data_IF_598598102913
#
_entry.id   IF_598598102913
#
_cell.length_a   1.000
_cell.length_b   1.000
_cell.length_c   1.000
_cell.angle_alpha   90.00
_cell.angle_beta   90.00
_cell.angle_gamma   90.00
#
_symmetry.space_group_name_H-M   'P 1'
#
loop_
_entity.id
_entity.type
_entity.pdbx_description
1 polymer ?
#
# COMPACT_ATOMS: atom_id res chain seq x y z
N UNK A 1 2.21 -25.32 64.65
CA UNK A 1 0.72 -26.11 63.61
C UNK A 1 0.43 -24.76 62.98
N UNK A 2 1.12 -25.12 61.49
CA UNK A 2 1.32 -26.29 60.98
C UNK A 2 0.56 -26.35 59.45
N UNK A 3 1.81 -26.60 58.61
CA UNK A 3 1.91 -26.53 56.90
C UNK A 3 1.68 -25.39 56.16
N UNK A 4 2.94 -25.09 55.56
CA UNK A 4 3.71 -25.63 54.62
C UNK A 4 2.81 -26.51 53.47
N UNK A 5 3.44 -26.43 51.97
CA UNK A 5 3.31 -26.86 50.77
C UNK A 5 2.30 -27.55 50.39
N UNK A 6 2.16 -27.20 49.10
CA UNK A 6 1.48 -27.64 47.56
C UNK A 6 1.44 -26.40 47.12
N UNK A 7 1.73 -26.57 45.40
CA UNK A 7 2.98 -27.16 44.60
C UNK A 7 2.55 -26.11 43.31
N UNK A 8 3.76 -26.21 42.63
CA UNK A 8 4.29 -25.71 41.50
C UNK A 8 3.59 -27.17 40.75
N UNK A 9 3.39 -26.40 38.87
CA UNK A 9 3.46 -27.92 38.07
C UNK A 9 2.14 -28.23 37.93
N UNK A 10 1.26 -27.71 36.99
CA UNK A 10 0.86 -28.30 35.93
C UNK A 10 1.11 -27.23 34.21
N UNK A 11 2.15 -27.55 33.75
CA UNK A 11 2.55 -27.11 32.39
C UNK A 11 1.66 -27.71 31.45
N UNK A 12 1.40 -27.50 30.52
CA UNK A 12 0.78 -28.48 29.07
C UNK A 12 -0.41 -28.94 29.76
N UNK A 13 -1.79 -28.66 28.66
CA UNK A 13 -1.49 -28.00 27.11
C UNK A 13 -3.33 -27.11 26.52
N UNK A 14 -3.07 -26.77 25.95
CA UNK A 14 -2.55 -26.56 24.94
C UNK A 14 -2.02 -25.83 23.63
N UNK A 15 -1.09 -25.58 23.28
CA UNK A 15 -0.39 -25.28 22.01
C UNK A 15 -1.18 -25.86 21.04
N UNK A 16 -1.89 -25.25 19.75
CA UNK A 16 -2.20 -25.57 19.04
C UNK A 16 -3.56 -24.41 18.64
N UNK A 17 -3.02 -23.92 18.17
CA UNK A 17 -4.65 -22.80 17.22
C UNK A 17 -3.93 -21.61 16.50
N UNK A 18 -2.52 -21.11 16.72
CA UNK A 18 -2.30 -19.92 16.00
C UNK A 18 -1.16 -20.54 15.17
N UNK A 19 -1.37 -21.80 14.57
CA UNK A 19 -1.11 -22.16 13.21
C UNK A 19 -1.89 -22.22 11.99
N UNK A 20 -1.30 -20.96 11.26
CA UNK A 20 -1.85 -20.95 9.81
C UNK A 20 -3.22 -20.79 9.73
N UNK A 21 -4.06 -20.23 9.96
CA UNK A 21 -5.22 -19.75 9.27
C UNK A 21 -4.10 -18.39 8.03
N UNK A 22 -3.70 -19.52 6.99
CA UNK A 22 -3.39 -18.53 5.88
C UNK A 22 -4.95 -18.00 5.30
N UNK A 23 -5.56 -16.89 5.70
CA UNK A 23 -6.39 -16.23 5.62
C UNK A 23 -7.16 -16.97 4.24
N UNK A 24 -8.17 -17.61 4.67
CA UNK A 24 -9.51 -17.99 3.67
C UNK A 24 -9.35 -16.70 3.04
N UNK A 25 -9.17 -16.75 1.79
CA UNK A 25 -9.78 -15.45 1.13
C UNK A 25 -10.70 -15.47 0.31
N UNK A 26 -11.90 -14.89 1.16
CA UNK A 26 -13.35 -14.67 -0.31
C UNK A 26 -13.16 -14.33 -0.92
N UNK A 27 -14.04 -14.23 -2.17
CA UNK A 27 -14.18 -13.07 -3.50
C UNK A 27 -15.78 -13.08 -2.94
N UNK A 28 -15.73 -11.79 -3.29
CA UNK A 28 -17.21 -10.81 -3.10
C UNK A 28 -17.79 -10.00 -4.51
N UNK A 29 -18.76 -9.98 -5.01
CA UNK A 29 -19.06 -9.26 -5.91
C UNK A 29 -20.62 -8.34 -4.92
N UNK A 30 -20.11 -6.77 -5.35
CA UNK A 30 -21.08 -5.90 -4.57
C UNK A 30 -21.17 -5.17 -5.44
N UNK A 31 -23.22 -4.91 -5.32
CA UNK A 31 -23.47 -3.86 -6.28
C UNK A 31 -24.16 -2.47 -5.11
N UNK A 32 -23.91 -1.48 -5.55
CA UNK A 32 -23.90 -0.37 -4.33
C UNK A 32 -24.60 0.75 -5.27
N UNK A 33 -26.37 1.40 -4.68
CA UNK A 33 -26.97 1.90 -5.27
C UNK A 33 -27.62 3.20 -4.06
N UNK A 34 -27.18 4.40 -4.45
CA UNK A 34 -27.48 5.46 -4.09
C UNK A 34 -28.65 6.42 -4.94
N UNK A 35 -29.85 6.89 -4.10
CA UNK A 35 -30.66 7.93 -4.67
C UNK A 35 -30.63 8.88 -3.03
N UNK A 36 -30.38 10.36 -3.70
CA UNK A 36 -30.17 11.31 -3.07
C UNK A 36 -30.94 12.62 -3.18
N UNK A 37 -31.47 12.98 -2.13
CA UNK A 37 -33.01 14.02 -2.06
C UNK A 37 -32.38 15.72 -2.90
N UNK A 38 -31.63 16.01 -2.87
CA UNK A 38 -30.94 17.10 -3.29
C UNK A 38 -29.40 16.80 -4.04
N UNK A 39 -29.49 16.91 -5.86
CA UNK A 39 -28.56 16.59 -6.23
C UNK A 39 -27.72 17.81 -6.14
N UNK A 40 -26.39 17.81 -6.28
CA UNK A 40 -25.63 18.54 -6.87
C UNK A 40 -24.26 18.33 -7.59
N UNK A 41 -23.37 19.90 -8.20
CA UNK A 41 -22.59 19.55 -9.07
C UNK A 41 -21.70 18.30 -8.65
N UNK A 42 -21.61 16.83 -9.61
CA UNK A 42 -20.84 15.96 -9.20
C UNK A 42 -21.11 14.93 -8.34
N UNK A 43 -22.93 15.14 -7.88
CA UNK A 43 -23.05 14.43 -7.21
C UNK A 43 -25.22 14.20 -7.48
N UNK A 44 -25.07 12.91 -9.00
CA UNK A 44 -26.38 12.37 -9.38
C UNK A 44 -27.25 12.39 -8.36
N UNK A 45 -28.80 12.75 -8.74
CA UNK A 45 -29.98 12.09 -7.81
C UNK A 45 -30.06 10.75 -7.63
N UNK A 46 -29.01 10.19 -8.66
CA UNK A 46 -28.84 8.45 -8.65
C UNK A 46 -28.00 7.72 -8.95
N UNK A 47 -27.37 6.89 -8.29
CA UNK A 47 -25.80 6.54 -8.77
C UNK A 47 -25.74 4.70 -8.27
N UNK A 48 -25.34 4.26 -9.44
CA UNK A 48 -25.24 2.46 -9.14
C UNK A 48 -23.46 2.06 -9.26
N UNK A 49 -23.11 1.37 -9.00
CA UNK A 49 -21.68 0.92 -8.60
C UNK A 49 -21.57 -0.38 -8.55
N UNK A 50 -20.82 -1.09 -9.45
CA UNK A 50 -20.73 -2.65 -8.76
C UNK A 50 -18.92 -2.64 -8.41
N UNK A 51 -18.68 -3.73 -7.51
CA UNK A 51 -17.26 -4.05 -7.12
C UNK A 51 -17.21 -5.66 -7.20
N UNK A 52 -16.27 -5.63 -7.69
CA UNK A 52 -15.22 -7.40 -7.28
C UNK A 52 -14.07 -7.37 -6.73
N UNK A 53 -13.87 -7.64 -5.56
CA UNK A 53 -13.07 -7.86 -4.74
C UNK A 53 -12.16 -6.34 -4.31
N UNK A 54 -13.47 -5.24 -4.17
CA UNK A 54 -13.14 -4.00 -3.95
C UNK A 54 -12.35 -2.98 -5.17
N UNK A 55 -12.33 -3.96 -6.19
CA UNK A 55 -12.06 -3.04 -7.69
C UNK A 55 -13.23 -2.62 -8.54
N UNK A 56 -13.90 -1.60 -8.17
CA UNK A 56 -15.11 -0.69 -8.89
C UNK A 56 -14.41 -0.98 -10.56
N UNK A 57 -15.73 -1.92 -11.35
CA UNK A 57 -15.85 -2.60 -12.60
C UNK A 57 -16.79 -2.00 -13.11
N UNK A 58 -17.90 -1.33 -12.94
CA UNK A 58 -18.85 -0.74 -13.25
C UNK A 58 -19.41 0.72 -12.95
N UNK A 59 -19.60 1.92 -13.48
CA UNK A 59 -20.56 3.08 -13.39
C UNK A 59 -21.74 3.13 -13.98
N UNK A 60 -22.88 3.01 -13.38
CA UNK A 60 -23.75 3.78 -14.11
C UNK A 60 -23.70 5.59 -14.75
N UNK A 61 -24.12 5.74 -15.42
CA UNK A 61 -24.12 7.50 -16.09
C UNK A 61 -25.65 7.52 -16.08
N UNK A 62 -25.89 8.37 -15.33
CA UNK A 62 -27.83 8.69 -15.42
C UNK A 62 -27.63 9.73 -16.18
N UNK A 63 -26.81 10.24 -17.05
CA UNK A 63 -27.13 11.42 -18.28
C UNK A 63 -26.95 10.62 -19.45
N UNK A 64 -26.53 9.26 -19.66
CA UNK A 64 -26.86 8.82 -20.80
C UNK A 64 -27.30 7.59 -20.82
N UNK A 65 -27.56 6.82 -19.34
CA UNK A 65 -28.33 5.79 -18.77
C UNK A 65 -28.07 4.85 -19.39
N UNK A 66 -26.18 4.71 -19.25
CA UNK A 66 -25.84 3.96 -19.76
C UNK A 66 -24.75 2.95 -18.51
N UNK A 67 -24.47 1.74 -18.47
CA UNK A 67 -23.25 0.98 -17.65
C UNK A 67 -21.90 1.41 -18.06
N UNK A 68 -21.01 1.77 -17.30
CA UNK A 68 -19.20 2.30 -18.09
C UNK A 68 -18.50 1.07 -17.46
N UNK A 69 -17.71 0.23 -18.41
CA UNK A 69 -16.48 0.00 -17.64
C UNK A 69 -15.81 0.63 -16.85
N UNK A 70 -15.41 -0.12 -15.70
CA UNK A 70 -14.49 0.92 -15.06
C UNK A 70 -12.49 0.63 -15.52
N UNK A 71 -12.76 -0.94 -15.13
CA UNK A 71 -11.57 -1.75 -15.46
C UNK A 71 -11.19 -2.48 -17.04
N UNK A 72 -9.76 -2.51 -17.22
CA UNK A 72 -9.82 -3.40 -18.53
C UNK A 72 -9.82 -5.01 -18.68
N UNK A 73 -10.21 -5.95 -17.73
CA UNK A 73 -10.37 -7.15 -17.93
C UNK A 73 -11.84 -7.50 -18.48
N UNK A 74 -12.60 -6.20 -18.02
CA UNK A 74 -14.04 -6.42 -18.57
C UNK A 74 -14.55 -6.41 -20.21
N UNK A 75 -13.45 -5.86 -20.66
CA UNK A 75 -13.31 -6.09 -22.33
C UNK A 75 -13.67 -7.20 -23.00
N UNK A 76 -13.03 -8.57 -22.34
CA UNK A 76 -12.92 -9.77 -22.70
C UNK A 76 -14.77 -10.29 -22.43
N UNK A 77 -15.87 -9.84 -21.48
CA UNK A 77 -17.01 -10.30 -21.30
C UNK A 77 -17.49 -9.48 -22.23
N UNK A 78 -17.34 -8.28 -22.45
CA UNK A 78 -18.20 -7.54 -24.01
C UNK A 78 -18.14 -7.83 -25.21
N UNK A 79 -17.03 -8.92 -25.27
CA UNK A 79 -16.47 -9.47 -26.48
C UNK A 79 -17.26 -10.61 -26.66
N UNK A 80 -17.22 -11.34 -25.65
CA UNK A 80 -17.78 -12.86 -25.50
C UNK A 80 -19.38 -12.64 -25.66
N UNK A 81 -20.20 -11.25 -24.83
CA UNK A 81 -21.39 -11.43 -24.55
C UNK A 81 -21.78 -9.86 -25.05
N UNK A 82 -22.33 -9.30 -26.10
CA UNK A 82 -22.55 -7.97 -26.86
C UNK A 82 -23.79 -7.71 -26.06
N UNK A 83 -24.13 -8.34 -25.27
CA UNK A 83 -25.65 -7.26 -24.34
C UNK A 83 -25.09 -7.42 -23.03
N UNK A 84 -23.95 -7.73 -22.45
CA UNK A 84 -24.03 -7.52 -21.10
C UNK A 84 -24.03 -6.13 -20.38
N UNK A 85 -23.84 -4.88 -21.28
CA UNK A 85 -23.38 -3.82 -20.81
C UNK A 85 -25.26 -2.72 -20.97
N UNK A 86 -25.73 -3.67 -22.26
CA UNK A 86 -27.09 -3.46 -22.46
C UNK A 86 -27.98 -4.54 -20.77
N UNK A 87 -27.98 -5.19 -20.71
CA UNK A 87 -28.85 -6.05 -19.33
C UNK A 87 -28.46 -4.96 -18.32
N UNK A 88 -26.75 -4.41 -17.77
CA UNK A 88 -26.32 -3.53 -16.88
C UNK A 88 -27.31 -2.69 -16.38
N UNK A 89 -27.32 -1.64 -17.68
CA UNK A 89 -27.94 -0.32 -17.88
C UNK A 89 -29.20 -0.71 -17.59
N UNK A 90 -30.34 -1.63 -18.11
CA UNK A 90 -31.39 -1.79 -18.06
C UNK A 90 -31.64 -2.32 -16.77
N UNK A 91 -31.07 -2.80 -15.70
CA UNK A 91 -30.88 -3.07 -14.34
C UNK A 91 -31.28 -1.74 -13.81
N UNK A 92 -29.77 -1.05 -14.00
CA UNK A 92 -29.44 0.45 -13.34
C UNK A 92 -30.92 1.27 -13.88
N UNK A 93 -31.61 1.14 -14.85
CA UNK A 93 -33.13 2.03 -14.97
C UNK A 93 -34.19 1.52 -14.61
N UNK A 94 -33.86 -0.13 -14.17
CA UNK A 94 -35.33 -0.20 -13.48
C UNK A 94 -34.99 -0.01 -12.16
N UNK A 95 -34.07 0.34 -11.54
CA UNK A 95 -33.87 0.67 -10.16
C UNK A 95 -33.62 2.35 -9.90
N UNK A 96 -32.98 2.96 -11.04
CA UNK A 96 -33.31 4.32 -10.42
C UNK A 96 -34.92 5.18 -9.97
N UNK A 97 -36.22 5.02 -10.41
CA UNK A 97 -37.50 5.22 -10.38
C UNK A 97 -37.65 4.56 -8.74
N UNK A 98 -37.11 3.07 -8.86
CA UNK A 98 -37.49 2.59 -7.12
C UNK A 98 -36.88 3.49 -6.34
N UNK A 99 -35.51 3.77 -6.61
CA UNK A 99 -34.93 4.62 -5.09
C UNK A 99 -34.88 6.21 -5.34
N UNK A 100 -35.85 6.37 -6.37
CA UNK A 100 -36.64 8.43 -6.19
C UNK A 100 -37.77 7.93 -5.50
N UNK A 101 -38.56 7.03 -5.69
CA UNK A 101 -40.15 6.68 -5.14
C UNK A 101 -40.16 6.45 -3.42
N UNK A 102 -38.60 5.44 -3.63
CA UNK A 102 -38.27 4.73 -1.96
C UNK A 102 -37.53 6.14 -0.86
N UNK A 103 -37.35 6.84 -1.82
CA UNK A 103 -36.70 8.12 -1.14
C UNK A 103 -37.65 8.64 -0.58
N UNK A 104 -38.79 9.65 -1.43
CA UNK A 104 -39.73 9.88 -0.82
C UNK A 104 -40.27 9.83 0.13
N UNK A 105 -40.39 8.26 0.03
CA UNK A 105 -41.32 7.72 0.93
C UNK A 105 -40.83 7.52 2.07
N UNK A 106 -39.86 7.31 2.49
CA UNK A 106 -39.09 7.19 4.23
C UNK A 106 -38.51 8.70 4.32
N UNK A 107 -38.54 9.65 3.33
CA UNK A 107 -38.29 10.86 4.12
C UNK A 107 -39.74 11.26 4.55
N UNK A 108 -40.79 11.17 3.95
CA UNK A 108 -42.42 11.51 4.64
C UNK A 108 -42.71 10.76 5.78
N UNK A 109 -42.24 9.36 6.05
CA UNK A 109 -41.98 8.55 7.09
C UNK A 109 -41.50 9.31 8.60
N UNK A 110 -40.48 9.97 8.15
CA UNK A 110 -39.67 10.74 8.88
C UNK A 110 -40.25 11.94 9.56
N UNK A 111 -41.55 12.86 8.71
CA UNK A 111 -41.95 13.78 8.59
C UNK A 111 -40.92 14.61 8.35
N UNK A 112 -40.03 14.52 7.37
CA UNK A 112 -39.45 15.33 6.96
C UNK A 112 -39.07 16.64 6.42
N UNK A 113 -39.39 17.68 6.01
CA UNK A 113 -39.26 18.67 5.00
C UNK A 113 -38.91 18.46 3.95
N UNK A 114 -39.16 18.99 2.31
CA UNK A 114 -38.08 18.23 1.05
C UNK A 114 -37.33 19.13 1.05
N UNK A 115 -36.87 20.21 2.51
CA UNK A 115 -35.89 20.83 2.06
C UNK A 115 -34.78 20.27 2.80
N UNK A 116 -33.67 19.68 2.84
CA UNK A 116 -32.78 18.64 3.28
C UNK A 116 -32.40 17.36 2.45
N UNK A 117 -30.96 16.95 3.02
CA UNK A 117 -29.82 16.30 2.22
C UNK A 117 -29.85 15.26 2.87
N UNK A 118 -30.77 13.93 1.56
CA UNK A 118 -31.20 13.05 2.49
C UNK A 118 -30.74 12.06 1.41
N UNK A 119 -30.23 10.40 2.10
CA UNK A 119 -29.73 9.61 1.37
C UNK A 119 -30.15 8.10 1.20
N UNK A 120 -30.58 7.73 0.68
CA UNK A 120 -31.06 6.03 0.65
C UNK A 120 -29.79 5.35 0.11
N UNK A 121 -29.07 4.54 0.33
CA UNK A 121 -28.40 3.95 0.29
C UNK A 121 -28.63 2.42 0.23
N UNK A 122 -28.65 1.59 -0.87
CA UNK A 122 -28.94 0.07 -1.00
C UNK A 122 -28.12 -0.59 -1.76
N UNK A 123 -27.61 -2.21 -1.01
CA UNK A 123 -26.18 -3.09 -1.07
C UNK A 123 -27.00 -4.41 -1.27
N UNK A 124 -26.67 -4.44 -2.32
CA UNK A 124 -26.61 -6.32 -2.95
C UNK A 124 -25.39 -6.91 -2.76
N UNK A 125 -24.99 -8.18 -2.53
CA UNK A 125 -23.82 -8.64 -2.51
C UNK A 125 -23.91 -9.96 -2.22
N UNK A 126 -23.43 -10.67 -2.82
CA UNK A 126 -23.01 -12.51 -2.07
C UNK A 126 -21.32 -12.77 -2.69
N UNK A 127 -21.41 -13.55 -2.11
CA UNK A 127 -19.81 -14.35 -1.50
C UNK A 127 -19.58 -16.01 -2.06
N UNK A 128 -18.20 -15.89 -2.48
CA UNK A 128 -17.93 -16.92 -2.88
C UNK A 128 -16.17 -17.50 -2.25
N UNK A 129 -16.37 -18.64 -1.77
CA UNK A 129 -15.53 -18.69 -1.44
C UNK A 129 -14.08 -19.42 -2.40
N UNK A 130 -12.74 -19.48 -1.84
CA UNK A 130 -11.85 -19.73 -2.38
C UNK A 130 -11.90 -21.37 -3.38
N UNK A 131 -12.95 -22.32 -2.39
CA UNK A 131 -13.13 -23.51 -3.01
C UNK A 131 -14.15 -23.43 -4.25
N UNK A 132 -14.45 -22.38 -4.54
CA UNK A 132 -15.83 -22.02 -5.21
C UNK A 132 -17.23 -22.15 -4.73
N UNK A 133 -17.20 -22.20 -2.98
CA UNK A 133 -18.99 -22.50 -2.84
C UNK A 133 -19.52 -20.90 -2.14
N UNK A 134 -20.61 -21.01 -2.85
CA UNK A 134 -21.49 -20.04 -1.97
C UNK A 134 -21.22 -19.51 -0.21
N UNK A 135 -20.89 -18.85 0.27
CA UNK A 135 -20.58 -18.75 1.54
C UNK A 135 -21.89 -17.54 2.12
N UNK A 136 -22.70 -16.59 1.27
CA UNK A 136 -23.17 -15.73 1.64
C UNK A 136 -24.08 -14.86 0.96
N UNK A 137 -24.92 -13.89 1.02
CA UNK A 137 -25.49 -12.87 0.57
C UNK A 137 -26.25 -12.06 1.15
N UNK A 138 -26.07 -10.63 0.80
CA UNK A 138 -26.85 -9.57 1.60
C UNK A 138 -27.76 -8.45 0.56
N UNK A 139 -28.87 -8.25 1.48
CA UNK A 139 -29.71 -7.21 0.15
C UNK A 139 -30.30 -6.22 1.57
N UNK A 140 -29.88 -5.39 1.18
CA UNK A 140 -29.89 -4.21 3.04
C UNK A 140 -29.91 -2.71 1.96
N UNK A 141 -30.69 -2.00 3.14
CA UNK A 141 -30.96 -0.07 2.87
C UNK A 141 -30.44 -0.14 4.01
N UNK A 142 -29.83 1.26 3.62
CA UNK A 142 -29.71 2.50 4.81
C UNK A 142 -30.15 3.08 4.17
N UNK A 143 -30.48 4.56 5.40
CA UNK A 143 -30.53 6.04 5.09
C UNK A 143 -30.20 6.72 6.05
N UNK A 144 -29.72 7.48 5.38
CA UNK A 144 -28.85 8.82 5.64
C UNK A 144 -27.34 8.21 7.23
N UNK A 145 -27.37 7.36 6.29
CA UNK A 145 -25.94 6.23 6.80
C UNK A 145 -26.05 5.85 7.42
N UNK A 146 -27.31 5.26 8.11
CA UNK A 146 -28.00 4.18 8.86
C UNK A 146 -28.68 3.01 8.54
N UNK A 147 -28.40 1.86 9.05
CA UNK A 147 -29.17 0.71 8.44
C UNK A 147 -30.81 0.68 8.95
N UNK A 148 -31.13 0.69 8.14
CA UNK A 148 -32.75 1.04 7.77
C UNK A 148 -33.68 -0.29 7.52
N UNK A 149 -33.04 -1.05 6.76
CA UNK A 149 -33.66 -2.78 6.33
C UNK A 149 -32.92 -3.37 6.10
N UNK A 150 -32.84 -4.93 6.27
CA UNK A 150 -32.07 -6.01 6.04
C UNK A 150 -33.24 -7.25 5.31
N UNK A 151 -32.71 -8.05 4.37
CA UNK A 151 -33.34 -9.22 4.19
C UNK A 151 -32.72 -10.79 4.84
N UNK A 152 -32.93 -11.53 5.54
CA UNK A 152 -32.85 -12.79 5.45
C UNK A 152 -33.25 -13.69 4.78
N UNK A 153 -32.20 -13.87 3.63
CA UNK A 153 -32.64 -15.40 2.87
C UNK A 153 -32.68 -16.59 3.51
N UNK A 154 -32.52 -16.57 4.88
CA UNK A 154 -32.71 -18.10 5.86
C UNK A 154 -33.71 -18.30 5.78
N UNK A 155 -34.93 -17.32 6.54
CA UNK A 155 -35.88 -17.11 7.06
C UNK A 155 -37.01 -16.48 6.18
N UNK A 156 -36.70 -15.53 4.94
CA UNK A 156 -37.38 -15.14 3.89
C UNK A 156 -38.40 -14.16 4.72
N UNK A 157 -37.28 -13.54 5.40
CA UNK A 157 -38.14 -12.19 6.46
C UNK A 157 -37.09 -11.07 6.38
N UNK A 158 -37.54 -10.07 7.07
CA UNK A 158 -37.34 -8.63 7.12
C UNK A 158 -36.84 -7.98 8.28
N UNK A 159 -35.78 -7.61 8.69
CA UNK A 159 -34.84 -7.22 9.97
C UNK A 159 -35.15 -5.54 9.56
N UNK A 160 -35.61 -4.76 10.50
CA UNK A 160 -36.06 -3.89 10.41
C UNK A 160 -35.35 -3.00 11.69
N UNK A 161 -34.57 -2.17 11.13
CA UNK A 161 -33.52 -1.60 12.20
C UNK A 161 -34.22 -0.06 12.63
N UNK A 162 -35.46 0.38 12.32
CA UNK A 162 -35.85 1.71 12.70
C UNK A 162 -37.37 1.39 12.75
N UNK A 163 -38.20 2.11 13.74
CA UNK A 163 -39.89 1.50 13.69
C UNK A 163 -40.50 2.48 12.16
N UNK A 164 -39.27 3.36 11.08
CA UNK A 164 -40.08 4.07 10.05
C UNK A 164 -39.88 2.70 9.39
N UNK A 165 -39.03 2.05 9.44
CA UNK A 165 -39.18 0.66 8.72
C UNK A 165 -39.81 -0.57 8.84
N UNK A 166 -40.11 -0.19 9.46
CA UNK A 166 -41.47 -1.64 10.10
C UNK A 166 -42.32 -1.12 9.13
N UNK A 167 -42.77 0.13 8.53
CA UNK A 167 -43.99 0.01 7.40
C UNK A 167 -43.53 -0.91 6.18
N UNK A 168 -42.01 -1.31 6.06
CA UNK A 168 -41.96 -1.38 4.60
C UNK A 168 -41.46 -3.51 4.83
N UNK A 169 -41.29 -3.57 5.91
CA UNK A 169 -41.32 -4.66 6.32
C UNK A 169 -42.77 -5.28 6.30
N UNK A 170 -43.45 -4.99 7.14
CA UNK A 170 -45.19 -5.47 6.99
C UNK A 170 -45.84 -5.29 5.48
N UNK A 171 -45.31 -4.54 4.76
CA UNK A 171 -45.75 -4.47 2.98
C UNK A 171 -45.13 -5.73 2.21
N UNK A 172 -43.70 -6.04 2.71
CA UNK A 172 -43.00 -6.88 1.78
C UNK A 172 -42.62 -8.36 2.18
N UNK A 173 -43.13 -8.36 3.67
CA UNK A 173 -43.07 -10.05 3.92
C UNK A 173 -44.18 -10.67 3.42
N UNK A 174 -45.48 -10.37 2.93
CA UNK A 174 -46.59 -10.88 2.63
C UNK A 174 -46.30 -11.43 1.55
N UNK A 175 -45.54 -10.87 0.47
CA UNK A 175 -45.34 -10.92 -1.12
C UNK A 175 -44.15 -12.11 -1.26
N UNK A 176 -44.29 -13.23 -1.09
CA UNK A 176 -43.82 -14.19 -0.98
C UNK A 176 -42.93 -14.81 -2.59
N UNK A 177 -43.49 -13.95 -3.11
CA UNK A 177 -42.32 -14.10 -4.72
C UNK A 177 -41.34 -13.36 -4.57
N UNK A 178 -41.29 -12.16 -3.66
CA UNK A 178 -40.14 -11.42 -3.82
C UNK A 178 -39.42 -12.13 -3.11
N UNK A 179 -39.78 -12.62 -2.21
CA UNK A 179 -38.91 -12.80 -1.02
C UNK A 179 -37.85 -13.94 -2.14
N UNK A 180 -38.69 -14.98 -2.34
CA UNK A 180 -38.10 -16.17 -3.26
C UNK A 180 -37.21 -16.03 -4.59
N UNK A 181 -37.67 -15.03 -5.39
CA UNK A 181 -37.09 -14.32 -6.20
C UNK A 181 -35.51 -13.70 -5.72
N UNK A 182 -35.55 -12.72 -3.97
CA UNK A 182 -34.39 -12.52 -3.37
C UNK A 182 -33.11 -13.56 -3.17
N UNK A 183 -34.10 -14.57 -2.57
CA UNK A 183 -32.96 -15.73 -2.42
C UNK A 183 -32.48 -16.00 -3.45
N UNK A 184 -33.05 -16.68 -4.34
CA UNK A 184 -32.53 -17.34 -5.77
C UNK A 184 -31.59 -16.30 -6.31
N UNK A 185 -31.82 -14.69 -6.19
CA UNK A 185 -31.03 -14.17 -6.96
C UNK A 185 -29.39 -13.67 -6.30
N UNK A 186 -29.67 -13.81 -4.86
CA UNK A 186 -28.47 -13.83 -4.42
C UNK A 186 -27.65 -15.07 -3.72
N UNK A 187 -28.44 -16.44 -4.22
CA UNK A 187 -27.73 -17.98 -4.30
C UNK A 187 -27.19 -18.76 -5.51
N UNK A 188 -27.94 -17.44 -6.19
CA UNK A 188 -27.50 -18.15 -7.70
C UNK A 188 -27.30 -17.53 -9.23
N UNK A 189 -27.58 -15.95 -9.00
CA UNK A 189 -27.44 -15.09 -10.37
C UNK A 189 -26.70 -14.68 -10.12
N UNK A 190 -26.22 -13.50 -8.44
CA UNK A 190 -24.99 -13.58 -8.22
C UNK A 190 -24.17 -13.89 -8.35
N UNK A 191 -24.25 -14.96 -7.66
CA UNK A 191 -23.01 -15.87 -7.57
C UNK A 191 -22.15 -16.35 -9.22
N UNK A 192 -22.95 -16.41 -10.39
CA UNK A 192 -22.87 -17.29 -11.61
C UNK A 192 -22.14 -15.90 -11.85
N UNK A 193 -22.67 -14.57 -11.73
CA UNK A 193 -22.01 -13.23 -12.11
C UNK A 193 -20.66 -13.14 -11.68
N UNK A 194 -20.29 -13.41 -10.44
CA UNK A 194 -19.50 -13.53 -9.49
C UNK A 194 -18.32 -14.74 -10.10
N UNK A 195 -18.70 -15.75 -10.33
CA UNK A 195 -17.96 -16.64 -11.00
C UNK A 195 -17.49 -16.17 -12.41
N UNK A 196 -18.52 -15.43 -13.57
CA UNK A 196 -18.12 -15.09 -15.01
C UNK A 196 -17.44 -14.01 -14.72
N UNK A 197 -17.37 -12.85 -13.33
CA UNK A 197 -16.18 -11.73 -13.29
C UNK A 197 -14.83 -12.64 -13.10
N UNK A 198 -14.80 -13.84 -12.43
CA UNK A 198 -13.31 -14.01 -11.92
C UNK A 198 -12.71 -15.20 -12.98
N UNK A 199 -13.34 -15.55 -13.85
CA UNK A 199 -12.96 -16.34 -15.13
C UNK A 199 -12.45 -15.18 -16.05
N UNK A 200 -13.28 -13.70 -16.40
CA UNK A 200 -12.20 -13.27 -17.18
C UNK A 200 -11.41 -11.58 -16.70
N UNK A 201 -11.46 -12.09 -15.43
CA UNK A 201 -10.72 -11.20 -14.60
C UNK A 201 -9.67 -11.92 -14.15
N UNK A 202 -9.39 -13.15 -14.52
CA UNK A 202 -8.64 -14.18 -13.51
C UNK A 202 -7.00 -13.44 -13.45
N UNK A 203 -6.51 -12.72 -14.71
CA UNK A 203 -5.19 -12.21 -14.34
C UNK A 203 -4.84 -11.20 -13.40
N UNK A 204 -6.32 -10.18 -13.14
CA UNK A 204 -5.99 -9.16 -12.16
C UNK A 204 -6.63 -9.69 -10.97
N UNK A 205 -8.00 -10.45 -11.00
CA UNK A 205 -8.52 -10.56 -9.77
C UNK A 205 -8.10 -11.41 -8.87
N UNK A 206 -7.26 -12.52 -9.37
CA UNK A 206 -6.93 -13.60 -8.40
C UNK A 206 -4.82 -13.25 -9.01
N UNK A 207 -4.68 -12.70 -8.88
CA UNK A 207 -3.49 -11.99 -8.59
C UNK A 207 -2.91 -11.76 -7.52
N UNK A 208 -1.20 -12.53 -7.34
CA UNK A 208 -1.12 -12.35 -6.03
C UNK A 208 0.34 -11.79 -5.66
N UNK A 209 0.41 -10.32 -5.25
CA UNK A 209 1.64 -9.42 -5.51
C UNK A 209 1.66 -9.50 -3.38
N UNK A 210 3.22 -10.05 -3.26
CA UNK A 210 3.50 -9.37 -1.81
C UNK A 210 4.08 -8.16 -1.53
N UNK A 211 3.36 -7.50 -0.85
CA UNK A 211 3.88 -6.05 -0.31
C UNK A 211 5.39 -5.56 -0.35
N UNK A 212 5.81 -4.93 -0.46
CA UNK A 212 6.86 -4.04 -0.71
C UNK A 212 7.27 -3.39 0.56
N UNK A 213 8.01 -3.72 1.37
CA UNK A 213 7.88 -2.84 2.75
C UNK A 213 8.35 -1.48 2.91
N UNK A 214 8.39 -0.46 3.30
CA UNK A 214 9.90 0.32 3.68
C UNK A 214 9.76 0.59 4.91
N UNK A 215 10.46 0.78 5.66
CA UNK A 215 10.86 1.31 7.01
C UNK A 215 11.56 2.65 7.00
N UNK A 216 10.71 3.59 7.41
CA UNK A 216 10.96 5.42 7.55
C UNK A 216 10.95 5.54 9.10
N UNK A 217 11.77 6.71 9.55
CA UNK A 217 11.98 7.58 10.72
C UNK A 217 11.63 8.76 10.87
N UNK A 218 10.57 9.62 11.64
CA UNK A 218 10.69 10.61 12.19
C UNK A 218 11.18 11.06 13.24
N UNK A 219 11.83 11.94 13.57
CA UNK A 219 12.04 12.48 14.95
C UNK A 219 11.42 13.90 15.01
N UNK A 220 10.59 13.56 16.40
CA UNK A 220 9.74 14.58 16.96
C UNK A 220 10.53 15.51 17.49
N UNK A 221 9.35 16.87 17.58
CA UNK A 221 10.03 18.29 18.36
C UNK A 221 10.81 17.75 19.79
N UNK A 222 9.97 16.91 20.92
CA UNK A 222 10.11 16.89 21.97
C UNK A 222 11.28 15.35 22.35
N UNK A 223 11.80 15.49 21.36
CA UNK A 223 12.82 14.22 21.61
C UNK A 223 12.46 12.87 20.99
N UNK A 224 11.17 12.54 20.80
CA UNK A 224 10.39 11.37 20.86
C UNK A 224 10.72 11.18 19.33
N UNK A 225 10.23 9.74 18.88
CA UNK A 225 10.70 9.60 17.87
C UNK A 225 9.37 8.41 16.53
N UNK A 226 8.75 8.82 16.59
CA UNK A 226 8.26 7.84 15.69
C UNK A 226 8.34 7.02 14.04
N UNK A 227 8.24 5.65 14.24
CA UNK A 227 8.44 4.98 13.38
C UNK A 227 7.46 4.71 12.51
N UNK A 228 7.63 4.40 11.27
CA UNK A 228 6.78 4.54 10.40
C UNK A 228 7.10 2.87 8.92
N UNK A 229 6.23 2.27 9.65
CA UNK A 229 6.62 0.96 8.41
C UNK A 229 5.11 1.26 7.07
N UNK A 230 5.66 1.21 5.95
CA UNK A 230 4.37 1.06 4.72
C UNK A 230 4.71 0.27 4.29
N UNK A 231 3.51 -0.60 3.98
CA UNK A 231 3.31 -1.40 3.05
C UNK A 231 2.76 -1.46 1.81
N UNK A 232 3.59 -1.48 0.84
CA UNK A 232 2.77 -0.97 -0.95
C UNK A 232 2.82 -2.02 -1.95
N UNK A 233 2.27 -2.19 -2.57
CA UNK A 233 2.16 -2.63 -4.01
C UNK A 233 1.69 -4.00 -3.53
N UNK A 234 0.75 -4.40 -2.48
CA UNK A 234 0.13 -5.22 -2.77
C UNK A 234 -1.22 -6.07 -2.91
N UNK A 235 -1.59 -7.31 -3.20
CA UNK A 235 -2.65 -7.65 -3.69
C UNK A 235 -2.91 -9.42 -3.40
N UNK A 236 -3.91 -9.90 -2.82
CA UNK A 236 -5.70 -9.45 -2.52
C UNK A 236 -5.03 -7.70 -1.17
N UNK A 237 -6.45 -7.40 -0.98
CA UNK A 237 -6.42 -6.96 0.45
C UNK A 237 -6.54 -6.82 1.56
N UNK A 238 -6.48 -7.72 1.47
CA UNK A 238 -6.53 -8.44 2.90
C UNK A 238 -4.99 -8.54 3.26
N UNK A 239 -4.80 -7.82 4.99
CA UNK A 239 -3.04 -7.74 5.18
C UNK A 239 -3.23 -8.06 6.48
N UNK A 240 -2.77 -8.44 7.05
CA UNK A 240 -2.35 -8.26 8.77
C UNK A 240 -1.11 -7.74 8.65
N UNK A 241 -1.11 -6.37 9.54
CA UNK A 241 0.59 -5.18 9.70
C UNK A 241 0.01 -5.10 11.29
N UNK A 242 0.83 -5.08 12.05
CA UNK A 242 1.26 -4.58 13.53
C UNK A 242 2.14 -4.29 14.13
N UNK A 243 2.85 -3.51 15.09
CA UNK A 243 4.12 -3.38 15.34
C UNK A 243 4.08 -4.51 16.72
N UNK A 244 5.37 -5.21 16.90
CA UNK A 244 6.04 -5.84 18.04
C UNK A 244 6.62 -4.96 18.81
N UNK A 245 6.59 -4.93 20.06
CA UNK A 245 8.24 -5.13 20.87
C UNK A 245 7.84 -6.12 21.74
N UNK A 246 9.45 -6.61 21.42
CA UNK A 246 10.16 -7.42 22.14
C UNK A 246 9.50 -9.13 21.49
N UNK A 247 8.59 -9.01 20.24
CA UNK A 247 7.91 -10.10 19.80
C UNK A 247 6.45 -10.04 20.42
N UNK A 248 5.68 -9.31 20.90
CA UNK A 248 4.61 -9.46 21.41
C UNK A 248 3.84 -7.78 20.45
N UNK A 249 2.78 -8.23 20.61
CA UNK A 249 2.05 -7.23 19.82
C UNK A 249 1.58 -6.10 20.38
N UNK A 250 1.98 -4.58 19.95
CA UNK A 250 2.07 -3.67 20.50
C UNK A 250 0.81 -2.77 19.96
N UNK A 251 0.29 -2.07 20.62
CA UNK A 251 -1.20 -0.89 20.04
C UNK A 251 -0.63 0.27 20.85
N UNK A 252 -0.24 0.29 21.97
CA UNK A 252 0.16 1.94 22.85
C UNK A 252 0.50 3.14 21.71
N UNK A 253 0.43 3.95 21.62
CA UNK A 253 0.76 5.12 20.42
C UNK A 253 1.12 4.85 19.01
N UNK A 254 -0.19 3.71 18.47
CA UNK A 254 0.12 3.03 17.31
C UNK A 254 -0.77 3.64 16.88
N UNK A 255 -0.46 4.30 15.33
CA UNK A 255 -1.74 5.07 14.04
C UNK A 255 -1.19 3.77 12.72
N UNK A 256 -2.48 3.42 12.85
CA UNK A 256 -2.85 2.66 11.05
C UNK A 256 -3.66 3.39 10.59
N UNK A 257 -3.20 3.89 9.81
CA UNK A 257 -4.03 4.39 7.81
C UNK A 257 -4.52 3.15 7.48
N UNK A 258 -5.75 3.25 7.11
CA UNK A 258 -6.49 2.34 6.24
C UNK A 258 -6.01 1.64 5.13
N UNK A 259 -6.37 0.01 4.81
CA UNK A 259 -5.92 0.02 3.88
C UNK A 259 -6.25 0.82 2.16
N UNK A 260 -5.87 1.28 1.21
CA UNK A 260 -6.09 1.82 0.53
C UNK A 260 -5.61 1.86 -1.23
N UNK A 261 -6.66 1.89 -2.17
CA UNK A 261 -6.37 1.31 -3.21
C UNK A 261 -5.28 2.48 -3.90
N UNK A 262 -4.57 1.59 -4.97
CA UNK A 262 -3.56 2.25 -5.91
C UNK A 262 -4.30 2.54 -7.56
N UNK A 263 -4.13 2.86 -7.97
CA UNK A 263 -4.55 2.93 -9.33
C UNK A 263 -4.11 1.92 -10.59
N UNK A 264 -2.93 0.71 -10.70
CA UNK A 264 -2.69 0.02 -11.27
C UNK A 264 -3.23 -1.44 -10.26
N UNK A 265 -4.47 -1.37 -9.50
CA UNK A 265 -5.46 -2.48 -8.68
C UNK A 265 -4.33 -2.93 -7.37
N UNK A 266 -3.55 -2.52 -7.31
CA UNK A 266 -2.93 -2.85 -5.80
C UNK A 266 -3.41 -2.14 -4.46
N UNK A 267 -2.75 -2.58 -3.35
CA UNK A 267 -2.94 -1.96 -2.04
C UNK A 267 -1.75 -1.49 -1.53
N UNK A 268 -1.99 -0.41 -0.47
CA UNK A 268 -1.12 0.41 -0.01
C UNK A 268 -1.52 0.53 1.85
N UNK A 269 -0.78 0.29 2.51
CA UNK A 269 -1.18 0.70 4.18
C UNK A 269 0.05 1.29 5.10
N UNK A 270 -0.33 1.98 5.76
CA UNK A 270 0.94 3.16 6.61
C UNK A 270 0.85 2.59 8.15
N UNK A 271 1.49 1.98 9.14
CA UNK A 271 1.52 1.70 10.03
C UNK A 271 2.61 2.51 11.02
N UNK A 272 2.59 3.63 11.94
CA UNK A 272 3.27 4.29 12.57
C UNK A 272 3.09 3.59 14.43
N UNK A 273 4.04 4.01 15.15
CA UNK A 273 4.13 4.08 16.53
C UNK A 273 5.25 5.25 16.87
N UNK A 274 5.25 5.94 18.02
CA UNK A 274 5.53 7.10 18.58
C UNK A 274 6.32 5.85 19.69
N UNK A 275 7.85 6.46 20.06
CA UNK A 275 8.54 5.68 20.90
C UNK A 275 9.46 6.34 21.44
N UNK A 276 10.16 5.83 22.45
CA UNK A 276 11.44 6.34 23.22
C UNK A 276 12.96 5.94 21.95
N UNK A 277 13.71 6.83 21.61
CA UNK A 277 14.07 6.55 20.63
C UNK A 277 15.41 5.78 21.51
N UNK A 278 15.55 4.97 22.84
CA UNK A 278 16.43 4.54 23.34
C UNK A 278 15.75 3.16 23.18
N UNK A 279 14.40 2.73 23.00
CA UNK A 279 14.00 1.56 22.98
C UNK A 279 13.43 1.16 21.51
N UNK A 280 14.08 1.87 20.75
CA UNK A 280 14.26 1.93 19.08
C UNK A 280 14.51 0.57 18.55
N UNK A 281 15.85 -0.42 19.17
CA UNK A 281 15.75 -2.11 18.40
C UNK A 281 15.20 -2.83 19.01
N UNK A 282 13.64 -2.48 20.06
CA UNK A 282 12.82 -3.62 20.78
C UNK A 282 11.56 -3.67 19.80
N UNK A 283 11.80 -2.45 18.78
CA UNK A 283 10.47 -3.08 17.90
C UNK A 283 10.19 -3.27 15.97
N UNK A 284 9.38 -4.30 15.83
CA UNK A 284 9.81 -4.78 15.01
C UNK A 284 8.19 -4.59 13.97
N UNK A 285 8.10 -4.38 12.83
CA UNK A 285 7.13 -4.06 11.79
C UNK A 285 6.62 -5.91 11.29
N UNK A 286 5.42 -6.29 11.83
CA UNK A 286 5.04 -7.45 11.34
C UNK A 286 4.48 -6.97 10.32
N UNK A 287 4.40 -8.15 9.02
CA UNK A 287 3.54 -8.14 7.96
C UNK A 287 3.60 -9.22 7.39
N UNK A 288 2.16 -9.54 8.03
CA UNK A 288 1.35 -11.53 7.27
C UNK A 288 0.77 -10.61 6.15
N UNK A 289 0.90 -11.28 5.31
CA UNK A 289 0.18 -11.23 4.05
C UNK A 289 0.08 -12.83 3.22
N UNK A 290 -0.67 -12.87 2.02
CA UNK A 290 -1.01 -14.09 1.33
C UNK A 290 -0.06 -14.10 0.29
N UNK A 291 0.88 -13.18 -0.18
CA UNK A 291 1.91 -13.04 -1.12
C UNK A 291 3.01 -13.55 -0.40
N UNK A 292 3.25 -13.47 0.43
CA UNK A 292 4.40 -13.68 1.34
C UNK A 292 4.79 -15.51 1.55
N UNK A 293 5.41 -15.90 1.08
CA UNK A 293 6.08 -17.31 2.03
C UNK A 293 5.87 -17.14 3.31
N UNK A 294 6.37 -16.32 4.38
CA UNK A 294 6.86 -16.40 5.71
C UNK A 294 6.28 -14.96 6.07
N UNK A 295 6.06 -14.46 6.87
CA UNK A 295 5.84 -13.66 7.72
C UNK A 295 7.00 -12.23 7.73
N UNK A 296 6.89 -10.73 7.33
CA UNK A 296 7.73 -10.79 7.99
C UNK A 296 8.32 -9.74 9.29
N UNK A 297 9.12 -9.74 9.65
CA UNK A 297 9.38 -8.95 11.11
C UNK A 297 10.61 -8.00 10.70
N UNK A 298 10.53 -6.84 10.57
CA UNK A 298 11.00 -6.00 10.26
C UNK A 298 11.56 -4.89 10.94
N UNK A 299 13.32 -4.39 11.70
CA UNK A 299 13.48 -3.45 12.24
C UNK A 299 13.48 -2.10 11.49
N UNK A 300 14.10 -1.02 12.03
CA UNK A 300 14.34 0.34 11.42
C UNK A 300 15.99 -0.11 11.17
N UNK A 301 16.36 0.10 9.65
CA UNK A 301 17.75 -0.22 9.83
C UNK A 301 18.32 1.27 9.19
N UNK A 302 18.93 2.31 9.96
CA UNK A 302 19.97 3.50 9.54
C UNK A 302 20.20 3.36 8.32
N UNK A 303 20.50 4.60 7.68
CA UNK A 303 21.16 4.50 6.39
C UNK A 303 22.88 4.10 6.96
N UNK A 304 23.18 3.01 5.90
CA UNK A 304 24.47 2.49 6.58
C UNK A 304 25.57 3.46 6.03
N UNK A 305 26.22 3.60 7.06
CA UNK A 305 27.15 4.68 6.87
C UNK A 305 27.96 3.77 6.03
N UNK A 306 28.50 4.23 4.61
CA UNK A 306 29.18 3.98 3.86
C UNK A 306 30.70 4.00 4.59
N UNK A 307 31.49 2.91 5.34
CA UNK A 307 32.44 3.30 6.08
C UNK A 307 33.51 3.78 5.25
N UNK A 308 33.81 5.33 5.00
CA UNK A 308 34.95 5.91 4.25
C UNK A 308 36.61 5.68 5.07
N UNK A 309 36.35 4.48 6.18
CA UNK A 309 37.66 4.15 6.20
C UNK A 309 38.96 3.85 5.49
N UNK A 310 38.39 2.79 4.53
CA UNK A 310 38.91 2.99 3.00
C UNK A 310 39.54 3.96 2.45
N UNK A 311 38.78 4.93 2.58
CA UNK A 311 39.75 6.26 1.62
C UNK A 311 40.42 6.97 2.54
N UNK A 312 39.87 7.46 3.76
CA UNK A 312 40.91 7.78 4.59
C UNK A 312 42.40 6.78 4.83
N UNK A 313 42.23 5.61 4.72
CA UNK A 313 43.39 4.63 5.45
C UNK A 313 44.19 4.65 3.77
N UNK A 314 43.63 4.79 2.56
CA UNK A 314 44.05 5.50 1.21
C UNK A 314 45.23 6.21 1.47
N UNK A 315 44.30 7.59 1.55
CA UNK A 315 44.98 8.83 1.60
C UNK A 315 46.45 9.25 2.58
N UNK A 316 45.80 8.30 3.92
CA UNK A 316 47.32 8.35 4.77
C UNK A 316 48.35 7.86 4.32
N UNK A 317 47.88 6.53 3.87
CA UNK A 317 49.43 6.03 3.23
C UNK A 317 49.35 6.38 2.09
N UNK A 318 48.92 6.94 0.72
CA UNK A 318 49.76 7.72 -0.11
C UNK A 318 50.22 9.17 0.16
N UNK A 319 49.82 10.19 1.08
CA UNK A 319 50.86 10.83 2.08
C UNK A 319 52.03 10.68 2.68
N UNK A 320 52.08 9.40 3.06
CA UNK A 320 53.20 8.70 3.21
C UNK A 320 54.46 8.58 2.66
N UNK A 321 53.99 7.97 1.65
CA UNK A 321 55.04 7.98 -0.11
C UNK A 321 55.42 9.01 -0.41
N UNK A 322 54.33 9.74 -0.41
CA UNK A 322 54.89 11.39 -1.06
C UNK A 322 55.78 11.69 -0.14
N UNK A 323 55.94 11.77 1.30
CA UNK A 323 56.94 12.31 2.08
C UNK A 323 57.96 11.74 1.83
N UNK A 324 57.96 9.90 1.95
CA UNK A 324 59.35 9.43 1.79
C UNK A 324 60.02 9.49 0.26
N UNK A 325 59.38 9.87 -0.35
CA UNK A 325 59.74 10.06 -2.37
C UNK A 325 60.76 11.44 -2.18
N UNK A 326 59.78 12.22 -1.36
CA UNK A 326 60.32 13.87 -1.63
C UNK A 326 61.35 14.05 -0.59
N UNK A 327 61.81 13.34 0.09
CA UNK A 327 63.12 12.96 1.22
C UNK A 327 63.99 12.34 0.67
N UNK A 328 63.45 11.23 -0.18
CA UNK A 328 64.85 10.35 -0.89
C UNK A 328 65.33 11.31 -2.07
N UNK A 329 64.43 11.99 -2.95
CA UNK A 329 64.72 13.14 -4.24
C UNK A 329 65.61 14.40 -3.50
N UNK A 330 65.57 14.73 -1.88
CA UNK A 330 66.01 15.87 -1.50
C UNK A 330 67.52 14.93 -1.19
N UNK A 331 67.15 13.88 -0.65
CA UNK A 331 68.85 13.02 -0.45
C UNK A 331 69.73 13.39 -1.77
N UNK A 332 69.08 12.50 -3.08
CA UNK A 332 69.62 12.78 -3.64
C UNK A 332 70.15 14.01 -4.64
N UNK A 333 69.35 14.93 -4.87
CA UNK A 333 69.67 16.20 -5.26
C UNK A 333 70.98 16.81 -3.95
N UNK A 334 70.68 17.04 -2.88
CA UNK A 334 72.14 17.01 -1.69
C UNK A 334 73.40 16.22 -2.24
N UNK A 335 72.94 15.01 -2.61
CA UNK A 335 74.63 14.37 -3.06
C UNK A 335 74.89 14.86 -4.54
N UNK A 336 74.13 15.54 -5.21
CA UNK A 336 74.63 16.28 -6.45
C UNK A 336 75.35 17.53 -6.84
N UNK A 337 75.56 17.99 -5.60
CA UNK A 337 76.35 19.28 -5.82
C UNK A 337 78.11 18.79 -5.75
N UNK A 338 78.98 19.27 -7.25
CA UNK A 338 80.25 19.13 -7.08
C UNK A 338 81.01 20.48 -7.01
N UNK A 339 81.91 19.64 -5.58
CA UNK A 339 82.73 20.72 -5.59
C UNK A 339 83.54 20.70 -6.52
N UNK A 340 83.92 21.63 -7.17
CA UNK A 340 85.19 22.60 -8.25
C UNK A 340 84.80 23.62 -8.38
N UNK A 341 84.99 25.16 -8.12
CA UNK A 341 85.28 25.89 -8.77
C UNK A 341 86.53 26.44 -8.63
N UNK A 342 87.27 26.14 -9.69
CA UNK A 342 88.80 26.34 -10.28
C UNK A 342 88.82 28.05 -10.38
N UNK A 343 89.72 28.43 -9.58
CA UNK A 343 90.22 29.92 -9.93
C UNK A 343 91.32 30.03 -10.90
N UNK A 344 91.21 31.04 -12.22
CA UNK A 344 92.67 31.02 -12.69
C UNK A 344 93.28 32.51 -12.45
N UNK A 345 94.91 32.15 -12.45
CA UNK A 345 95.55 33.11 -12.21
C UNK A 345 96.04 33.88 -13.47
N UNK A 346 96.26 35.37 -13.12
CA UNK A 346 96.15 36.14 -14.12
C UNK A 346 97.47 35.95 -14.89
N UNK A 347 97.37 36.31 -16.16
CA UNK A 347 98.12 36.81 -17.50
C UNK A 347 98.39 38.04 -17.61
N UNK A 348 99.34 39.16 -17.69
CA UNK A 348 99.60 40.50 -17.86
C UNK A 348 99.29 40.98 -19.56
N UNK A 349 98.32 41.72 -19.89
CA UNK A 349 98.77 42.44 -21.13
C UNK A 349 97.50 43.66 -20.86
N UNK A 350 97.38 44.23 -21.49
CA UNK A 350 96.42 45.64 -21.10
C UNK A 350 95.53 45.62 -21.81
N UNK A 351 94.38 46.40 -21.60
CA UNK A 351 92.98 46.93 -21.90
C UNK A 351 92.67 47.59 -23.39
N UNK A 352 91.68 47.44 -24.42
CA UNK A 352 90.08 47.35 -23.16
C UNK A 352 88.41 46.93 -24.18
N UNK A 353 88.08 47.18 -22.97
CA UNK A 353 86.52 47.18 -23.47
C UNK A 353 85.58 46.39 -23.61
N UNK A 354 84.81 45.78 -23.46
CA UNK A 354 83.43 45.70 -23.65
C UNK A 354 83.11 44.03 -23.60
N UNK A 355 82.19 43.75 -22.86
CA UNK A 355 80.90 43.04 -22.47
C UNK A 355 81.17 41.43 -23.11
N UNK A 356 81.22 40.54 -22.75
CA UNK A 356 80.64 38.87 -23.01
C UNK A 356 80.22 38.04 -22.60
N UNK A 357 78.33 38.48 -22.83
CA UNK A 357 77.58 37.57 -22.53
C UNK A 357 77.45 36.15 -23.03
N UNK A 358 78.20 35.49 -22.47
CA UNK A 358 78.17 33.93 -22.55
C UNK A 358 76.76 33.24 -22.35
N UNK A 359 76.29 32.90 -23.53
CA UNK A 359 75.42 32.00 -23.62
C UNK A 359 76.15 30.56 -23.72
N UNK A 360 76.35 29.63 -23.19
CA UNK A 360 76.76 28.13 -23.25
C UNK A 360 75.62 27.68 -24.16
N UNK A 361 76.31 27.38 -25.72
CA UNK A 361 76.31 26.54 -27.05
C UNK A 361 76.66 24.91 -26.94
N UNK A 362 75.60 24.49 -27.23
CA UNK A 362 76.21 22.46 -26.97
C UNK A 362 76.00 22.26 -28.04
N UNK A 363 77.68 21.84 -28.28
CA UNK A 363 77.09 21.54 -30.00
C UNK A 363 77.26 20.03 -30.60
N UNK A 364 75.90 19.95 -31.78
CA UNK A 364 75.64 18.80 -32.25
C UNK A 364 76.77 18.37 -32.96
N UNK A 365 77.40 17.17 -32.85
CA UNK A 365 78.45 16.13 -33.84
C UNK A 365 79.04 15.23 -33.48
N UNK A 366 78.86 13.86 -33.42
CA UNK A 366 79.22 12.71 -34.29
C UNK A 366 80.18 11.93 -33.82
N UNK A 367 79.95 11.00 -33.75
CA UNK A 367 80.86 9.86 -33.97
C UNK A 367 81.91 10.06 -35.29
N UNK A 368 83.14 9.38 -35.60
CA UNK A 368 83.62 8.10 -35.28
C UNK A 368 84.63 7.56 -34.68
N UNK A 369 85.36 6.62 -34.02
CA UNK A 369 86.19 5.51 -33.43
C UNK A 369 87.42 6.56 -32.36
#
# INVERSE_FOLDING_TARGET
>A
MGLLWRGLFFLGAVVVLLGGSSGSSSHFLHNLYMGVSEPSQGLPQFMAVGYVDGQLYLKYDPDTRRALPQVPWIEEIEMADPHYWEGQAQIARNTEPVFEVNLATVQSRYNQSHEGFHILQGIVSCELSQDGQPRGGRYQYAYDGKDFLAFDKETLTWTASVLQAEISKRKLEPVLATSQYLKSYLEEECIDWLRKHLTYGKKVLLRTEPPVVRMTRRRGPDGQETLICRALGFSPKEIYITWKKDGEAWQEDTSTRGVAPNSDGTYHTTLSVEIDPTERGRFRCHVDHSGLAEPLDLAWEGPALISNVGLVVGLLVGFLVVILLGVALGFYAKKRHPENCYVPTATNDPLPDNSFRGKCIEIKGLRPE
#
